data_IF_466431630599
#
_entry.id   IF_466431630599
#
_cell.length_a   1.000
_cell.length_b   1.000
_cell.length_c   1.000
_cell.angle_alpha   90.00
_cell.angle_beta   90.00
_cell.angle_gamma   90.00
#
_symmetry.space_group_name_H-M   'P 1'
#
loop_
_entity.id
_entity.type
_entity.pdbx_description
1 polymer ?
#
# COMPACT_ATOMS: atom_id res chain seq x y z
N UNK A 1 -23.69 -12.97 34.66
CA UNK A 1 -24.54 -12.65 33.41
C UNK A 1 -23.46 -11.54 32.97
N UNK A 2 -22.89 -12.22 31.76
CA UNK A 2 -21.55 -11.64 31.26
C UNK A 2 -22.16 -10.55 30.12
N UNK A 3 -21.85 -8.96 30.30
CA UNK A 3 -21.60 -7.94 29.57
C UNK A 3 -21.27 -7.93 28.56
N UNK A 4 -21.87 -8.16 27.19
CA UNK A 4 -20.58 -8.38 25.73
C UNK A 4 -20.22 -6.57 25.34
N UNK A 5 -19.27 -6.47 25.44
CA UNK A 5 -18.81 -5.34 24.72
C UNK A 5 -18.33 -5.23 23.74
N UNK A 6 -19.53 -4.49 23.19
CA UNK A 6 -19.63 -4.41 21.32
C UNK A 6 -18.52 -3.18 20.72
N UNK A 7 -17.77 -3.97 20.17
CA UNK A 7 -16.68 -3.35 18.95
C UNK A 7 -17.72 -2.56 18.32
N UNK A 8 -18.39 -1.60 18.71
CA UNK A 8 -18.75 -0.57 17.84
C UNK A 8 -17.77 0.90 18.04
N UNK A 9 -17.32 1.11 19.02
CA UNK A 9 -16.25 2.68 19.64
C UNK A 9 -15.39 2.33 18.35
N UNK A 10 -14.73 1.00 18.17
CA UNK A 10 -13.59 1.02 17.20
C UNK A 10 -14.12 1.45 15.99
N UNK A 11 -15.31 1.46 15.52
CA UNK A 11 -15.66 1.22 14.16
C UNK A 11 -15.75 2.88 13.84
N UNK A 12 -16.27 3.65 14.62
CA UNK A 12 -16.70 4.39 14.50
C UNK A 12 -15.29 6.00 14.64
N UNK A 13 -14.63 5.08 15.51
CA UNK A 13 -13.17 6.44 15.44
C UNK A 13 -12.41 6.00 14.33
N UNK A 14 -12.17 5.19 13.53
CA UNK A 14 -11.78 5.12 12.24
C UNK A 14 -12.42 5.71 11.29
N UNK A 15 -13.96 6.01 11.20
CA UNK A 15 -14.47 6.56 9.97
C UNK A 15 -14.70 8.14 10.06
N UNK A 16 -14.05 8.74 11.35
CA UNK A 16 -13.68 10.21 11.78
C UNK A 16 -12.88 10.57 11.11
N UNK A 17 -11.26 9.39 11.24
CA UNK A 17 -10.28 9.97 10.57
C UNK A 17 -10.27 10.22 9.07
N UNK A 18 -11.30 9.17 8.70
CA UNK A 18 -11.21 9.27 6.89
C UNK A 18 -11.93 10.07 6.54
N UNK A 19 -13.16 10.79 7.50
CA UNK A 19 -13.55 11.61 6.87
C UNK A 19 -13.08 13.56 6.79
N UNK A 20 -12.07 13.85 7.70
CA UNK A 20 -11.13 14.61 7.78
C UNK A 20 -9.88 14.90 6.99
N UNK A 21 -9.79 13.92 6.43
CA UNK A 21 -8.31 13.83 5.55
C UNK A 21 -8.24 13.39 3.85
N UNK A 22 -8.28 14.87 3.26
CA UNK A 22 -7.78 15.39 2.25
C UNK A 22 -8.59 15.08 1.07
N UNK A 23 -10.33 14.76 1.28
CA UNK A 23 -11.39 15.50 0.12
C UNK A 23 -11.66 16.50 0.22
N UNK A 24 -10.34 17.37 -1.01
CA UNK A 24 -10.64 18.72 -1.48
C UNK A 24 -11.75 18.36 -2.66
N UNK A 25 -13.26 18.34 -1.75
CA UNK A 25 -14.55 18.92 -2.42
C UNK A 25 -14.27 19.64 -3.57
N UNK A 26 -14.14 19.74 -4.72
CA UNK A 26 -14.27 21.16 -5.63
C UNK A 26 -15.94 21.57 -5.69
N UNK A 27 -16.10 21.95 -4.82
CA UNK A 27 -17.53 23.00 -5.37
C UNK A 27 -17.60 23.37 -6.13
N UNK A 28 -18.01 23.00 -7.23
CA UNK A 28 -18.18 23.95 -8.49
C UNK A 28 -19.39 25.12 -8.05
N UNK A 29 -18.79 26.31 -7.73
CA UNK A 29 -19.30 27.53 -6.89
C UNK A 29 -20.31 27.83 -8.71
N UNK A 30 -21.20 27.43 -8.01
CA UNK A 30 -22.84 27.95 -8.48
C UNK A 30 -23.50 29.33 -7.92
N UNK A 31 -23.14 30.13 -8.48
CA UNK A 31 -23.51 31.49 -7.69
C UNK A 31 -25.51 32.00 -7.55
N UNK A 32 -25.81 31.14 -6.69
CA UNK A 32 -26.96 30.87 -6.93
C UNK A 32 -27.69 30.31 -5.27
N UNK A 33 -29.03 31.05 -4.94
CA UNK A 33 -29.65 31.12 -3.60
C UNK A 33 -29.55 29.38 -3.35
N UNK A 34 -28.76 28.99 -2.40
CA UNK A 34 -28.80 27.79 -1.69
C UNK A 34 -30.10 27.22 -1.30
N UNK A 35 -30.76 26.15 -2.05
CA UNK A 35 -31.32 25.33 -1.75
C UNK A 35 -30.91 24.41 -0.71
N UNK A 36 -31.71 24.22 0.42
CA UNK A 36 -31.81 23.18 1.28
C UNK A 36 -31.30 22.12 0.70
N UNK A 37 -29.47 21.87 1.13
CA UNK A 37 -29.36 20.17 0.41
C UNK A 37 -29.93 19.09 1.59
N UNK A 38 -30.61 18.01 0.68
CA UNK A 38 -31.06 16.93 1.27
C UNK A 38 -30.15 16.33 1.40
N UNK A 39 -29.39 16.07 2.53
CA UNK A 39 -28.41 14.94 2.45
C UNK A 39 -28.89 13.53 1.37
N UNK A 40 -28.26 13.04 1.15
CA UNK A 40 -28.57 11.42 0.11
C UNK A 40 -27.96 10.63 1.10
N UNK A 41 -28.01 9.37 1.18
CA UNK A 41 -27.89 8.48 1.67
C UNK A 41 -26.44 8.06 1.30
N UNK A 42 -25.38 7.86 2.31
CA UNK A 42 -23.69 7.77 1.74
C UNK A 42 -24.21 5.72 0.62
N UNK A 43 -23.15 6.18 -0.48
CA UNK A 43 -22.89 5.29 -1.37
C UNK A 43 -21.88 4.16 -0.46
N UNK A 44 -22.05 3.24 0.05
CA UNK A 44 -20.75 2.47 0.46
C UNK A 44 -20.00 1.89 -0.82
N UNK A 45 -20.65 1.77 -2.08
CA UNK A 45 -20.27 1.06 -3.06
C UNK A 45 -19.56 2.16 -3.67
N UNK A 46 -19.66 3.31 -3.78
CA UNK A 46 -18.83 4.64 -4.27
C UNK A 46 -17.40 5.17 -3.23
N UNK A 47 -18.23 5.10 -2.25
CA UNK A 47 -17.12 5.23 -1.47
C UNK A 47 -16.24 4.12 -1.15
N UNK A 48 -16.33 2.84 -0.96
CA UNK A 48 -15.01 1.95 -1.24
C UNK A 48 -14.38 2.12 -2.59
N UNK A 49 -15.47 1.95 -3.58
CA UNK A 49 -14.25 2.65 -4.92
C UNK A 49 -13.43 3.52 -4.79
N UNK A 50 -14.29 4.40 -4.58
CA UNK A 50 -13.56 5.90 -4.10
C UNK A 50 -12.11 6.02 -3.35
N UNK A 51 -12.09 5.20 -2.44
CA UNK A 51 -11.02 4.45 -1.63
C UNK A 51 -10.01 4.11 -1.80
N UNK A 52 -9.98 2.17 -2.57
CA UNK A 52 -9.61 1.77 -3.35
C UNK A 52 -9.23 2.27 -4.58
N UNK A 53 -9.86 2.79 -5.34
CA UNK A 53 -8.75 3.42 -6.43
C UNK A 53 -8.15 4.74 -5.92
N UNK A 54 -8.48 5.29 -5.16
CA UNK A 54 -7.41 6.79 -4.70
C UNK A 54 -5.89 5.88 -4.34
N UNK A 55 -6.17 5.12 -3.08
CA UNK A 55 -5.20 4.34 -2.60
C UNK A 55 -4.39 3.65 -3.51
N UNK A 56 -4.72 2.80 -5.03
CA UNK A 56 -3.97 2.72 -6.23
C UNK A 56 -3.64 3.52 -5.96
N UNK A 57 -4.35 4.53 -6.97
CA UNK A 57 -2.98 5.70 -7.37
C UNK A 57 -1.72 5.76 -6.33
N UNK A 58 -2.24 6.29 -5.72
CA UNK A 58 -1.47 6.85 -4.58
C UNK A 58 -0.05 5.59 -3.65
N UNK A 59 -0.86 4.83 -4.08
CA UNK A 59 0.38 3.35 -3.19
C UNK A 59 1.05 2.23 -4.35
N UNK A 60 0.41 2.20 -5.90
CA UNK A 60 0.85 1.78 -7.15
C UNK A 60 2.16 1.85 -7.39
N UNK A 61 2.17 3.71 -7.43
CA UNK A 61 3.95 4.10 -7.85
C UNK A 61 4.85 3.61 -7.07
N UNK A 62 4.54 3.82 -5.97
CA UNK A 62 5.64 3.44 -4.77
C UNK A 62 5.82 2.10 -4.94
N UNK A 63 5.10 1.25 -4.50
CA UNK A 63 5.11 -0.55 -4.30
C UNK A 63 6.38 -0.82 -5.60
N UNK A 64 6.03 -0.24 -6.98
CA UNK A 64 7.03 -0.38 -8.31
C UNK A 64 8.02 0.02 -8.41
N UNK A 65 8.60 1.05 -7.56
CA UNK A 65 9.56 2.30 -7.71
C UNK A 65 11.02 1.33 -7.41
N UNK A 66 11.90 1.45 -8.31
CA UNK A 66 13.58 1.40 -7.78
C UNK A 66 13.62 1.75 -6.78
N UNK A 67 13.95 0.83 -5.95
CA UNK A 67 14.72 1.27 -5.03
C UNK A 67 16.25 1.60 -4.65
N UNK A 68 16.80 0.58 -5.85
CA UNK A 68 18.21 0.76 -6.25
C UNK A 68 18.42 1.44 -7.49
N UNK A 69 18.88 2.85 -7.18
CA UNK A 69 19.21 3.45 -8.32
C UNK A 69 20.53 3.01 -8.97
N UNK A 70 21.37 2.01 -8.71
CA UNK A 70 22.44 1.38 -8.95
C UNK A 70 21.88 0.19 -10.25
N UNK A 71 20.65 -0.05 -9.26
CA UNK A 71 20.39 -1.63 -10.38
C UNK A 71 20.60 -2.02 -11.33
N UNK A 72 20.99 -3.17 -12.15
CA UNK A 72 21.95 -3.18 -13.09
C UNK A 72 23.03 -2.50 -13.40
N UNK A 73 23.95 -2.12 -12.43
CA UNK A 73 24.91 -1.51 -12.48
C UNK A 73 26.27 -2.15 -12.65
N UNK A 74 27.12 -2.34 -13.36
CA UNK A 74 28.39 -2.60 -12.55
C UNK A 74 29.12 -2.03 -11.37
N UNK A 75 28.51 -1.05 -10.68
CA UNK A 75 28.57 -0.16 -9.67
C UNK A 75 27.56 -1.00 -8.38
N UNK A 76 26.76 -1.93 -9.08
CA UNK A 76 25.92 -2.33 -7.78
C UNK A 76 26.35 -3.07 -6.55
N UNK A 77 26.06 -2.45 -5.83
CA UNK A 77 26.78 -2.94 -4.29
C UNK A 77 25.83 -4.42 -3.78
N UNK A 78 24.72 -4.44 -4.14
CA UNK A 78 23.76 -5.36 -3.83
C UNK A 78 23.66 -6.38 -4.87
N UNK A 79 24.53 -6.58 -5.87
CA UNK A 79 25.41 -7.68 -6.47
C UNK A 79 25.73 -8.37 -6.01
N UNK A 80 26.61 -7.90 -4.75
CA UNK A 80 27.72 -8.24 -3.95
C UNK A 80 26.79 -9.78 -3.37
N UNK A 81 26.12 -10.92 -3.69
CA UNK A 81 25.67 -11.57 -2.61
C UNK A 81 26.59 -12.68 -2.11
N UNK A 82 26.51 -13.02 -1.15
CA UNK A 82 27.43 -14.01 -0.19
C UNK A 82 26.60 -15.34 -0.10
N UNK A 83 26.61 -16.55 -0.16
CA UNK A 83 26.08 -17.97 -0.12
C UNK A 83 26.70 -19.13 0.39
N UNK A 84 26.25 -19.30 1.72
CA UNK A 84 26.58 -20.47 1.58
C UNK A 84 26.33 -22.11 0.86
N UNK A 85 27.06 -22.47 0.88
CA UNK A 85 26.47 -24.00 0.07
C UNK A 85 26.66 -25.14 0.84
N UNK A 86 25.80 -25.69 1.45
CA UNK A 86 26.58 -27.05 2.74
C UNK A 86 26.36 -27.75 1.90
N UNK A 87 27.31 -29.28 2.17
CA UNK A 87 27.40 -30.40 1.70
C UNK A 87 26.47 -31.46 1.63
N UNK A 88 26.02 -31.46 2.86
CA UNK A 88 24.61 -32.25 2.84
C UNK A 88 23.55 -32.42 1.86
N UNK A 89 23.92 -31.56 0.54
CA UNK A 89 22.67 -31.46 -0.58
C UNK A 89 21.60 -30.40 -0.23
N UNK A 90 21.60 -29.75 0.89
CA UNK A 90 20.97 -28.94 0.96
C UNK A 90 20.85 -27.26 0.23
N UNK A 91 19.67 -26.81 -0.02
CA UNK A 91 19.78 -25.72 -0.95
C UNK A 91 20.83 -24.28 -0.04
N UNK A 92 21.35 -24.17 -1.11
CA UNK A 92 22.21 -22.76 -0.74
C UNK A 92 21.58 -21.61 0.25
N UNK A 93 21.82 -20.86 1.14
CA UNK A 93 21.78 -20.29 2.14
C UNK A 93 22.67 -18.68 1.57
N UNK A 94 21.75 -17.75 1.00
CA UNK A 94 22.75 -16.37 0.90
C UNK A 94 21.87 -14.97 0.91
N UNK A 95 22.65 -13.57 0.91
CA UNK A 95 21.96 -12.75 1.01
C UNK A 95 21.41 -12.21 -0.52
N UNK A 96 21.97 -13.17 -1.90
CA UNK A 96 21.08 -12.90 -2.99
C UNK A 96 19.71 -13.29 -3.39
N UNK A 97 19.13 -13.79 -1.95
CA UNK A 97 17.62 -13.69 -2.05
C UNK A 97 16.75 -12.57 -1.79
N UNK A 98 17.91 -11.92 -0.83
CA UNK A 98 16.61 -10.38 -0.39
C UNK A 98 17.75 -9.62 -1.35
N UNK A 99 18.80 -9.48 -1.64
CA UNK A 99 19.63 -8.47 -2.74
C UNK A 99 18.93 -8.40 -3.87
N UNK A 100 19.08 -9.36 -4.41
CA UNK A 100 18.78 -9.74 -6.06
C UNK A 100 17.83 -9.32 -6.67
N UNK A 101 16.22 -9.13 -5.98
CA UNK A 101 15.33 -8.25 -6.34
C UNK A 101 15.36 -6.90 -6.69
N UNK A 102 16.23 -6.54 -5.91
CA UNK A 102 16.82 -4.79 -5.60
C UNK A 102 17.61 -4.39 -6.46
N UNK A 103 18.76 -5.38 -7.01
CA UNK A 103 20.19 -5.04 -7.69
C UNK A 103 19.38 -5.23 -8.78
N UNK A 104 18.14 -6.58 -9.39
CA UNK A 104 17.32 -6.09 -10.94
C UNK A 104 16.73 -5.24 -11.09
N UNK A 105 16.35 -4.63 -9.97
CA UNK A 105 15.60 -3.32 -10.46
C UNK A 105 14.33 -3.27 -9.58
N UNK A 106 13.67 -4.42 -8.92
CA UNK A 106 12.67 -4.87 -8.38
C UNK A 106 12.23 -3.06 -6.86
N UNK A 107 10.97 -3.29 -6.79
CA UNK A 107 10.45 -2.28 -5.99
C UNK A 107 10.30 -3.32 -4.80
N UNK A 108 9.93 -2.59 -4.10
CA UNK A 108 8.87 -3.31 -2.23
C UNK A 108 8.71 -4.54 -2.67
N UNK A 109 7.45 -4.53 -3.79
CA UNK A 109 6.67 -5.60 -4.18
C UNK A 109 6.99 -6.48 -4.92
N UNK A 110 8.36 -6.74 -4.70
CA UNK A 110 9.40 -7.63 -5.17
C UNK A 110 10.06 -8.86 -4.38
N UNK A 111 10.11 -8.10 -3.18
CA UNK A 111 11.01 -8.93 -2.12
C UNK A 111 10.13 -9.88 -1.65
N UNK A 112 10.87 -11.06 -1.33
CA UNK A 112 10.42 -12.14 -0.72
C UNK A 112 9.49 -12.15 0.22
N UNK A 113 9.89 -11.53 1.24
CA UNK A 113 9.02 -11.13 2.84
C UNK A 113 8.21 -10.18 2.53
N UNK A 114 8.52 -8.97 2.24
CA UNK A 114 7.71 -7.93 2.25
C UNK A 114 6.86 -7.48 0.84
N UNK A 115 7.12 -8.34 0.02
CA UNK A 115 6.47 -8.33 -1.55
C UNK A 115 4.88 -9.08 -1.07
N UNK A 116 4.80 -10.19 -0.61
CA UNK A 116 3.40 -10.26 -0.63
C UNK A 116 2.43 -9.29 0.37
N UNK A 117 2.91 -8.96 1.49
CA UNK A 117 2.30 -8.07 2.26
C UNK A 117 2.09 -6.58 1.10
N UNK A 118 2.92 -6.29 0.29
CA UNK A 118 2.63 -5.19 -0.36
C UNK A 118 1.76 -5.48 -1.28
N UNK A 119 1.81 -6.73 -1.98
CA UNK A 119 0.63 -7.35 -3.31
C UNK A 119 -0.76 -6.84 -2.60
N UNK A 120 -0.99 -7.17 -0.91
CA UNK A 120 -2.59 -7.10 -1.02
C UNK A 120 -2.91 -5.94 -0.46
N UNK A 121 -1.97 -4.79 -0.83
CA UNK A 121 -2.62 -2.70 -0.90
C UNK A 121 -3.25 -2.93 -2.53
N UNK A 122 -3.69 -2.00 -2.24
CA UNK A 122 -4.51 -1.26 -3.66
C UNK A 122 -3.62 -1.27 -4.63
N UNK A 123 -3.64 -1.62 -6.29
CA UNK A 123 -3.30 -0.64 -7.01
C UNK A 123 -2.10 -1.56 -7.68
#
# INVERSE_FOLDING_TARGET
MVSKKNGAGLAAAVGAVVLLGTGSAQAATTSGPALPATLTKTDVGQALNGTTTGLGYGVAPIKSLRLDPWANSSADFLNNGAALQPDQGLPSVGTGTLTGPLSAGGGVKDLPLVGGLTGVLPG
#
